data_IF_820302565624
#
_entry.id   IF_820302565624
#
_cell.length_a   1.000
_cell.length_b   1.000
_cell.length_c   1.000
_cell.angle_alpha   90.00
_cell.angle_beta   90.00
_cell.angle_gamma   90.00
#
_symmetry.space_group_name_H-M   'P 1'
#
loop_
_entity.id
_entity.type
_entity.pdbx_description
1 polymer ?
#
# COMPACT_ATOMS: atom_id res chain seq x y z
N UNK A 1 -6.97 11.15 20.98
CA UNK A 1 -7.38 10.24 19.79
C UNK A 1 -6.89 10.80 18.84
N UNK A 2 -6.35 9.92 18.22
CA UNK A 2 -5.09 10.33 17.00
C UNK A 2 -5.11 9.01 15.61
N UNK A 3 -5.56 8.19 15.77
CA UNK A 3 -5.11 6.93 15.32
C UNK A 3 -6.81 6.60 14.71
N UNK A 4 -7.11 6.52 13.68
CA UNK A 4 -8.16 6.30 13.33
C UNK A 4 -9.00 5.25 13.26
N UNK A 5 -9.21 4.68 14.63
CA UNK A 5 -9.99 3.39 15.22
C UNK A 5 -10.93 3.63 14.50
N UNK A 6 -11.81 2.27 13.79
CA UNK A 6 -12.87 2.03 13.58
C UNK A 6 -13.20 3.12 12.86
N UNK A 7 -12.96 3.45 11.96
CA UNK A 7 -12.79 4.60 10.90
C UNK A 7 -12.16 4.18 9.34
N UNK A 8 -12.95 2.98 8.43
CA UNK A 8 -12.20 2.62 7.45
C UNK A 8 -13.02 3.73 6.05
N UNK A 9 -11.80 3.96 5.07
CA UNK A 9 -12.29 4.50 3.29
C UNK A 9 -13.63 3.41 3.10
N UNK A 10 -14.34 4.06 2.43
CA UNK A 10 -15.46 2.90 1.50
C UNK A 10 -14.45 2.60 -0.14
N UNK A 11 -14.29 1.62 0.05
CA UNK A 11 -13.75 0.17 -0.80
C UNK A 11 -14.55 0.30 -2.32
N UNK A 12 -13.91 0.65 -3.46
CA UNK A 12 -14.40 0.71 -4.37
C UNK A 12 -14.23 -0.85 -4.77
N UNK A 13 -15.03 -2.26 -5.26
CA UNK A 13 -14.85 -3.37 -5.38
C UNK A 13 -15.05 -3.39 -7.04
N UNK A 14 -15.38 -2.25 -7.61
CA UNK A 14 -16.36 -3.06 -9.26
C UNK A 14 -14.63 -2.83 -10.13
N UNK A 15 -14.87 -4.12 -10.48
CA UNK A 15 -13.85 -4.42 -11.45
C UNK A 15 -13.41 -3.81 -12.82
N UNK A 16 -14.18 -3.27 -13.48
CA UNK A 16 -14.57 -3.03 -14.57
C UNK A 16 -14.08 -1.06 -14.84
N UNK A 17 -14.19 -0.97 -13.39
CA UNK A 17 -13.54 0.25 -13.00
C UNK A 17 -12.26 0.59 -12.57
N UNK A 18 -11.70 -0.88 -12.12
CA UNK A 18 -10.36 -1.23 -11.80
C UNK A 18 -9.60 -1.26 -13.03
N UNK A 19 -10.11 -1.96 -13.78
CA UNK A 19 -9.64 -2.12 -15.10
C UNK A 19 -9.24 -1.01 -15.82
N UNK A 20 -10.31 0.29 -15.95
CA UNK A 20 -10.63 1.06 -16.40
C UNK A 20 -9.16 2.26 -16.08
N UNK A 21 -9.40 2.13 -14.58
CA UNK A 21 -7.80 2.93 -13.69
C UNK A 21 -6.75 2.82 -14.24
N UNK A 22 -6.55 1.24 -13.92
CA UNK A 22 -5.38 0.63 -14.73
C UNK A 22 -4.94 0.99 -15.85
N UNK A 23 -5.47 0.71 -17.02
CA UNK A 23 -5.56 0.83 -18.39
C UNK A 23 -5.21 2.30 -18.74
N UNK A 24 -5.71 3.09 -18.08
CA UNK A 24 -5.85 4.67 -18.28
C UNK A 24 -3.86 5.33 -17.29
N UNK A 25 -3.71 4.66 -16.75
CA UNK A 25 -2.25 5.04 -16.22
C UNK A 25 -1.27 3.98 -16.91
N UNK A 26 -1.46 3.14 -17.22
CA UNK A 26 -0.26 2.32 -17.61
C UNK A 26 -0.75 1.66 -18.92
N UNK A 27 0.17 1.66 -19.98
CA UNK A 27 -0.01 0.98 -21.22
C UNK A 27 1.12 -0.30 -21.15
N UNK A 28 0.83 -1.28 -21.76
CA UNK A 28 0.63 -2.54 -21.55
C UNK A 28 0.51 -2.97 -20.10
N UNK A 29 1.27 -3.98 -19.92
CA UNK A 29 1.69 -4.77 -18.63
C UNK A 29 0.12 -5.53 -18.22
N UNK A 30 -0.27 -6.03 -19.35
CA UNK A 30 -1.55 -6.93 -19.33
C UNK A 30 -1.50 -8.23 -18.72
N UNK A 31 -0.04 -8.91 -18.24
CA UNK A 31 -0.16 -9.86 -17.05
C UNK A 31 -0.32 -9.25 -15.96
N UNK A 32 0.63 -7.96 -15.42
CA UNK A 32 0.29 -7.83 -14.51
C UNK A 32 -0.94 -7.31 -13.84
N UNK A 33 -1.69 -6.25 -14.88
CA UNK A 33 -2.86 -5.65 -14.57
C UNK A 33 -3.84 -6.88 -14.14
N UNK A 34 -3.69 -8.15 -15.10
CA UNK A 34 -4.40 -9.46 -14.78
C UNK A 34 -4.70 -10.20 -13.53
N UNK A 35 -3.57 -10.22 -12.94
CA UNK A 35 -2.88 -10.64 -11.84
C UNK A 35 -3.47 -9.81 -10.72
N UNK A 36 -3.45 -7.76 -10.54
CA UNK A 36 -4.29 -7.37 -10.06
C UNK A 36 -5.32 -7.39 -10.10
N UNK A 37 -6.55 -7.58 -10.97
CA UNK A 37 -7.85 -7.69 -11.29
C UNK A 37 -8.18 -9.11 -10.58
N UNK A 38 -7.37 -10.25 -10.88
CA UNK A 38 -7.80 -11.68 -10.20
C UNK A 38 -7.63 -11.11 -8.47
N UNK A 39 -6.67 -10.19 -8.11
CA UNK A 39 -6.96 -10.67 -6.40
C UNK A 39 -7.95 -9.41 -5.60
N UNK A 40 -7.86 -8.42 -6.75
CA UNK A 40 -9.33 -7.44 -6.38
C UNK A 40 -10.48 -8.27 -6.63
N UNK A 41 -10.80 -8.79 -7.73
CA UNK A 41 -11.89 -10.26 -7.47
C UNK A 41 -11.82 -11.04 -6.56
N UNK A 42 -10.84 -11.66 -5.83
CA UNK A 42 -10.97 -13.08 -5.14
C UNK A 42 -11.22 -11.61 -3.64
N UNK A 43 -10.83 -10.48 -3.50
CA UNK A 43 -10.72 -9.77 -2.30
C UNK A 43 -12.48 -9.42 -2.36
N UNK A 44 -12.86 -9.03 -3.39
CA UNK A 44 -14.53 -8.83 -3.28
C UNK A 44 -15.73 -10.18 -3.01
N UNK A 45 -15.02 -11.36 -3.41
CA UNK A 45 -15.99 -12.62 -3.29
C UNK A 45 -15.51 -12.97 -1.66
N UNK A 46 -14.78 -12.88 -1.03
CA UNK A 46 -14.04 -12.84 0.63
C UNK A 46 -15.42 -12.05 1.48
N UNK A 47 -15.87 -11.05 1.06
CA UNK A 47 -15.76 -9.96 1.93
C UNK A 47 -15.31 -9.54 2.73
N UNK A 48 -13.86 -10.01 2.80
CA UNK A 48 -12.96 -9.71 4.17
C UNK A 48 -11.56 -9.46 3.00
N UNK A 49 -11.03 -8.12 3.19
CA UNK A 49 -9.68 -7.99 2.67
C UNK A 49 -8.93 -8.56 4.07
N UNK A 50 -8.87 -9.67 3.87
CA UNK A 50 -7.13 -10.21 4.45
C UNK A 50 -6.41 -10.33 3.61
N UNK A 51 -5.89 -9.06 3.92
CA UNK A 51 -4.77 -8.73 2.72
C UNK A 51 -3.61 -9.00 2.83
N UNK A 52 -3.69 -9.95 1.06
CA UNK A 52 -2.77 -10.48 0.87
C UNK A 52 -1.49 -9.60 0.16
N UNK A 53 -0.15 -10.02 0.36
CA UNK A 53 0.84 -8.97 0.10
C UNK A 53 1.05 -9.24 -1.17
N UNK A 54 1.01 -7.91 -2.40
CA UNK A 54 1.40 -8.06 -3.33
C UNK A 54 3.18 -7.71 -3.54
N UNK A 55 3.78 -8.45 -4.25
CA UNK A 55 5.17 -8.06 -4.54
C UNK A 55 5.72 -8.01 -6.22
N UNK A 56 5.95 -7.16 -6.16
CA UNK A 56 6.61 -6.35 -8.12
C UNK A 56 7.99 -6.43 -8.02
N UNK A 57 8.57 -6.93 -8.82
CA UNK A 57 10.06 -6.97 -9.35
C UNK A 57 10.34 -7.01 -10.34
N UNK A 58 11.23 -6.39 -10.70
CA UNK A 58 12.37 -6.11 -12.08
C UNK A 58 12.85 -5.07 -12.41
N UNK A 59 13.38 -4.67 -13.42
CA UNK A 59 14.65 -3.49 -13.60
C UNK A 59 13.73 -2.28 -13.20
N UNK A 60 14.86 -1.11 -12.62
CA UNK A 60 13.77 0.05 -12.58
C UNK A 60 14.00 0.90 -13.43
N UNK A 61 12.53 1.67 -12.97
CA UNK A 61 12.05 2.03 -14.36
C UNK A 61 10.42 2.01 -14.76
N UNK A 62 10.10 0.35 -15.06
CA UNK A 62 9.36 -0.13 -15.05
C UNK A 62 8.15 -0.23 -14.87
N UNK A 63 7.68 1.25 -13.65
CA UNK A 63 6.74 1.90 -13.34
C UNK A 63 5.86 0.98 -11.91
N UNK A 64 6.52 0.19 -11.55
CA UNK A 64 6.03 -0.52 -10.23
C UNK A 64 5.51 0.40 -9.12
N UNK A 65 6.38 1.24 -8.68
CA UNK A 65 5.25 2.37 -7.43
C UNK A 65 4.29 2.70 -8.01
N UNK A 66 4.21 3.61 -9.30
CA UNK A 66 2.92 3.77 -9.98
C UNK A 66 2.11 3.36 -10.48
N UNK A 67 2.25 1.89 -10.86
CA UNK A 67 1.12 0.60 -10.92
C UNK A 67 0.65 0.54 -9.12
N UNK A 68 1.07 0.81 -8.28
CA UNK A 68 0.43 0.60 -6.53
C UNK A 68 -0.08 1.70 -6.94
N UNK A 69 -0.10 2.81 -6.91
CA UNK A 69 -0.75 4.76 -7.16
C UNK A 69 -2.07 4.52 -8.01
N UNK A 70 -2.09 3.34 -8.46
CA UNK A 70 -3.10 3.20 -9.69
C UNK A 70 -4.03 1.82 -8.51
N UNK A 71 -3.37 1.12 -8.13
CA UNK A 71 -4.49 0.18 -7.31
C UNK A 71 -4.93 0.77 -6.24
N UNK A 72 -4.23 2.06 -5.55
CA UNK A 72 -5.03 2.58 -4.44
C UNK A 72 -5.91 3.43 -5.26
N UNK A 73 -5.73 4.22 -6.34
CA UNK A 73 -6.92 5.02 -6.94
C UNK A 73 -8.08 4.38 -7.42
N UNK A 74 -7.84 2.79 -8.01
CA UNK A 74 -8.89 2.23 -8.22
C UNK A 74 -9.68 1.39 -7.05
N UNK A 75 -9.38 1.26 -5.88
CA UNK A 75 -9.47 0.84 -4.81
C UNK A 75 -10.08 1.52 -3.76
N UNK A 76 -10.42 2.99 -4.28
CA UNK A 76 -10.31 4.35 -3.01
C UNK A 76 -10.11 4.26 -1.88
N UNK A 77 -8.67 3.44 -1.93
CA UNK A 77 -8.00 3.44 -0.55
C UNK A 77 -7.26 4.17 -0.67
N UNK A 78 -6.74 5.42 0.79
CA UNK A 78 -5.69 6.01 1.06
C UNK A 78 -4.52 5.14 0.71
N UNK A 79 -3.68 6.11 -0.05
CA UNK A 79 -2.14 5.59 -0.73
C UNK A 79 -0.98 6.25 0.92
N UNK A 80 0.11 5.08 1.27
CA UNK A 80 0.67 5.53 1.99
C UNK A 80 2.29 4.98 1.55
N UNK A 81 3.20 5.51 1.00
CA UNK A 81 4.65 5.03 0.64
C UNK A 81 5.60 5.34 1.21
N UNK A 82 6.58 3.96 1.41
CA UNK A 82 7.73 4.82 2.51
C UNK A 82 9.12 3.46 1.74
N UNK A 83 10.24 4.23 1.75
CA UNK A 83 11.42 3.35 1.53
C UNK A 83 11.91 2.59 2.93
N UNK A 84 12.28 1.11 2.12
CA UNK A 84 12.92 0.28 3.29
C UNK A 84 14.25 0.55 2.57
N UNK A 85 14.72 0.60 1.71
CA UNK A 85 16.44 1.13 1.05
C UNK A 85 17.52 1.85 2.24
N UNK A 86 18.41 1.25 2.75
CA UNK A 86 19.09 2.38 3.60
C UNK A 86 18.69 2.15 4.85
N UNK A 87 17.45 1.23 5.60
CA UNK A 87 17.01 1.17 6.74
C UNK A 87 17.93 0.20 7.54
N UNK A 88 18.92 0.66 8.92
CA UNK A 88 19.57 -0.31 9.31
C UNK A 88 18.81 -0.65 10.81
N UNK A 89 17.93 0.64 11.66
CA UNK A 89 17.42 0.26 12.42
C UNK A 89 15.97 0.31 12.01
N UNK A 90 15.46 -0.97 13.16
CA UNK A 90 14.21 -1.86 13.40
C UNK A 90 13.17 -0.58 14.11
N UNK A 91 14.01 0.26 14.73
CA UNK A 91 13.03 1.51 15.16
C UNK A 91 12.56 2.02 15.09
N UNK A 92 13.39 2.41 13.41
CA UNK A 92 12.84 3.14 12.00
C UNK A 92 11.17 3.18 11.67
N UNK A 93 10.95 1.56 11.57
CA UNK A 93 9.85 1.13 11.28
C UNK A 93 8.80 0.59 12.61
N UNK A 94 9.25 0.23 13.98
CA UNK A 94 8.71 -0.21 15.48
C UNK A 94 8.12 1.07 15.54
N UNK A 95 9.04 2.05 15.77
CA UNK A 95 9.36 3.18 16.55
C UNK A 95 10.30 3.03 17.89
N UNK A 96 10.04 4.17 18.56
CA UNK A 96 10.77 3.73 19.68
C UNK A 96 10.04 4.17 21.14
N UNK A 97 10.62 3.56 22.36
CA UNK A 97 10.15 3.59 23.48
C UNK A 97 9.93 5.17 23.90
N UNK A 98 8.88 5.45 24.64
CA UNK A 98 8.08 6.67 25.01
C UNK A 98 9.68 7.19 26.11
N UNK A 99 10.65 6.19 26.77
CA UNK A 99 11.10 7.02 27.84
C UNK A 99 12.56 7.49 26.86
N UNK A 100 12.72 7.25 25.37
CA UNK A 100 13.39 7.83 24.52
C UNK A 100 13.61 9.17 23.90
N UNK A 101 14.69 10.08 24.62
CA UNK A 101 14.54 11.36 24.01
C UNK A 101 14.15 11.13 22.71
N UNK A 102 13.68 12.15 22.33
CA UNK A 102 12.87 11.60 20.79
C UNK A 102 12.38 10.99 20.68
N UNK A 103 11.54 10.31 21.18
CA UNK A 103 11.10 9.03 20.69
C UNK A 103 9.70 9.36 19.67
N UNK A 104 10.05 8.94 18.40
CA UNK A 104 9.30 9.06 17.18
C UNK A 104 8.20 7.31 17.24
N UNK A 105 7.19 7.65 16.61
CA UNK A 105 6.56 6.92 16.29
C UNK A 105 6.92 5.67 14.78
N UNK A 106 6.94 4.35 14.51
CA UNK A 106 6.98 3.72 13.58
C UNK A 106 6.22 4.22 12.65
N UNK A 107 6.99 3.70 11.71
CA UNK A 107 6.19 4.28 10.39
C UNK A 107 4.60 3.70 9.88
N UNK A 108 4.60 2.24 10.15
CA UNK A 108 2.84 2.48 10.65
C UNK A 108 2.31 3.12 11.22
N UNK A 109 2.48 3.48 12.40
CA UNK A 109 1.87 4.11 13.15
C UNK A 109 1.45 6.05 12.49
N UNK A 110 2.70 6.25 11.68
CA UNK A 110 2.40 7.52 11.13
C UNK A 110 1.65 7.65 9.70
N UNK A 111 1.82 6.46 9.24
CA UNK A 111 0.93 5.95 8.05
C UNK A 111 -0.65 5.95 8.45
N UNK A 112 -0.97 5.52 9.60
CA UNK A 112 -2.02 5.49 10.17
C UNK A 112 -2.92 6.78 10.59
N UNK A 113 -1.99 7.57 11.32
CA UNK A 113 -2.43 8.90 11.76
C UNK A 113 -1.98 10.26 10.17
N UNK A 114 -1.93 10.09 9.33
CA UNK A 114 -0.92 10.61 8.18
C UNK A 114 -2.56 10.25 7.00
N UNK A 115 -3.32 8.95 6.97
CA UNK A 115 -4.12 8.72 5.76
C UNK A 115 -5.79 8.57 6.88
N UNK A 116 -5.78 8.84 8.19
CA UNK A 116 -6.74 8.70 8.83
C UNK A 116 -7.83 7.68 8.51
N UNK A 117 -7.45 6.46 8.19
CA UNK A 117 -8.55 5.66 7.79
C UNK A 117 -7.13 4.45 8.37
N UNK A 118 -8.45 2.95 8.86
CA UNK A 118 -7.26 1.94 9.45
C UNK A 118 -7.27 1.10 8.24
N UNK A 119 -7.62 1.23 6.74
CA UNK A 119 -7.25 -0.03 5.61
C UNK A 119 -6.75 0.95 4.37
N UNK A 120 -5.63 1.54 4.77
CA UNK A 120 -4.88 2.23 3.84
C UNK A 120 -3.92 1.65 3.33
N UNK A 121 -3.81 1.46 1.30
CA UNK A 121 -2.83 0.52 0.48
C UNK A 121 -1.37 1.19 1.62
N UNK A 122 -0.72 0.25 1.98
CA UNK A 122 0.76 0.74 1.68
C UNK A 122 1.80 0.13 1.24
N UNK A 123 2.79 1.07 0.43
CA UNK A 123 3.83 0.47 -0.42
C UNK A 123 4.67 0.37 0.12
N UNK A 124 5.64 -0.76 0.45
CA UNK A 124 7.07 -0.77 1.00
C UNK A 124 7.86 -0.91 -0.03
N UNK A 125 8.04 0.22 -0.34
CA UNK A 125 9.32 0.17 -1.84
C UNK A 125 10.92 -0.45 -1.04
N UNK A 126 11.51 -0.56 -2.40
CA UNK A 126 13.26 -0.99 -2.12
C UNK A 126 13.29 -2.02 -1.03
N UNK A 127 12.88 -3.05 -1.29
CA UNK A 127 12.76 -3.93 -0.55
C UNK A 127 14.14 -4.83 0.08
N UNK A 128 14.46 -5.07 -1.99
CA UNK A 128 15.85 -5.92 -2.01
C UNK A 128 16.53 -4.64 -1.15
N UNK A 129 16.96 -3.60 -0.79
CA UNK A 129 17.83 -2.92 -0.43
C UNK A 129 17.73 -2.67 1.12
N UNK A 130 16.92 -3.59 1.97
CA UNK A 130 17.36 -3.98 3.29
C UNK A 130 18.80 -4.47 3.75
N UNK A 131 19.56 -4.00 4.30
CA UNK A 131 20.83 -4.60 4.72
C UNK A 131 21.97 -3.10 5.19
#
# INVERSE_FOLDING_TARGET
TSLPWGKTSEEKTDLDHAQKVLDEDHHGMEDIKKRILEFIAVSHLKKSTHGKILCFYGPPGVGKTSVAKSIARALNREYFRFSVGGMHDTAEIKGHRRTYVGAMPGKMIQCLKKTKTENPLVLIDEIDKIG
#
